data_IF_448216959954
#
_entry.id   IF_448216959954
#
_cell.length_a   1.000
_cell.length_b   1.000
_cell.length_c   1.000
_cell.angle_alpha   90.00
_cell.angle_beta   90.00
_cell.angle_gamma   90.00
#
_symmetry.space_group_name_H-M   'P 1'
#
loop_
_entity.id
_entity.type
_entity.pdbx_description
1 polymer ?
#
# COMPACT_ATOMS: atom_id res chain seq x y z
N UNK A 1 -1.41 -14.60 12.58
CA UNK A 1 -1.08 -13.44 12.92
C UNK A 1 -1.27 -12.44 11.47
N UNK A 2 -1.96 -12.12 10.25
CA UNK A 2 -1.47 -11.69 9.24
C UNK A 2 -0.69 -10.62 9.31
N UNK A 3 0.38 -10.66 8.76
CA UNK A 3 1.40 -9.60 9.12
C UNK A 3 0.69 -8.29 8.58
N UNK A 4 0.27 -7.33 9.37
CA UNK A 4 0.18 -6.10 8.66
C UNK A 4 1.62 -5.34 8.26
N UNK A 5 1.26 -5.40 6.67
CA UNK A 5 2.27 -4.91 5.97
C UNK A 5 2.25 -2.92 5.62
N UNK A 6 2.58 -2.52 6.59
CA UNK A 6 2.47 -0.77 6.21
C UNK A 6 3.04 -0.52 4.47
N UNK A 7 2.66 -0.13 3.47
CA UNK A 7 3.31 0.37 2.54
C UNK A 7 2.86 2.18 2.24
N UNK A 8 4.25 2.42 1.42
CA UNK A 8 4.42 3.92 1.00
C UNK A 8 3.82 4.30 0.02
N UNK A 9 2.73 5.04 -0.84
CA UNK A 9 2.95 5.04 -1.98
C UNK A 9 2.98 7.04 -2.17
N UNK A 10 3.77 7.02 -3.44
CA UNK A 10 3.52 8.75 -3.45
C UNK A 10 2.90 8.84 -4.82
N UNK A 11 2.35 10.33 -3.71
CA UNK A 11 0.87 10.92 -4.56
C UNK A 11 1.63 11.51 -5.56
N UNK A 12 2.59 11.62 -5.99
CA UNK A 12 3.24 12.62 -6.58
C UNK A 12 3.25 11.91 -8.41
N UNK A 13 3.84 10.45 -8.07
CA UNK A 13 4.53 9.77 -9.05
C UNK A 13 3.83 8.30 -9.26
N UNK A 14 3.76 8.20 -8.04
CA UNK A 14 2.52 6.56 -7.58
C UNK A 14 3.90 5.73 -7.25
N UNK A 15 5.04 5.90 -6.82
CA UNK A 15 6.04 5.14 -6.79
C UNK A 15 5.76 4.37 -5.46
N UNK A 16 5.55 2.81 -5.05
CA UNK A 16 5.27 2.45 -3.76
C UNK A 16 6.71 1.89 -3.20
N UNK A 17 6.91 2.10 -2.07
CA UNK A 17 8.06 2.18 -1.38
C UNK A 17 7.59 0.73 -0.01
N UNK A 18 8.37 0.37 0.56
CA UNK A 18 8.68 -0.44 1.78
C UNK A 18 8.40 0.04 3.27
N UNK A 19 9.38 0.92 2.97
CA UNK A 19 9.52 2.12 4.08
C UNK A 19 9.27 3.27 4.28
N UNK A 20 9.38 4.09 5.29
CA UNK A 20 9.14 5.54 4.82
C UNK A 20 10.09 6.18 4.78
N UNK A 21 10.55 7.16 3.55
CA UNK A 21 11.60 7.43 3.59
C UNK A 21 11.57 9.55 3.89
N UNK A 22 10.14 9.91 4.06
CA UNK A 22 10.28 11.47 3.54
C UNK A 22 10.66 12.10 2.47
N UNK A 23 11.37 11.28 1.36
CA UNK A 23 11.22 11.76 -0.05
C UNK A 23 11.13 10.40 -0.90
N UNK A 24 10.36 10.35 -1.71
CA UNK A 24 10.44 9.80 -3.07
C UNK A 24 11.79 9.38 -3.95
N UNK A 25 11.99 8.25 -3.79
CA UNK A 25 13.53 7.54 -4.87
C UNK A 25 12.71 8.11 -6.24
N UNK A 26 11.43 7.80 -6.45
CA UNK A 26 11.19 7.55 -8.49
C UNK A 26 10.92 9.17 -8.42
N UNK A 27 11.10 10.33 -8.02
CA UNK A 27 10.47 11.58 -8.70
C UNK A 27 11.36 12.30 -7.68
N UNK A 28 11.96 12.07 -6.78
CA UNK A 28 12.63 13.44 -5.46
C UNK A 28 11.86 14.29 -5.17
N UNK A 29 10.37 14.08 -5.03
CA UNK A 29 9.29 15.13 -4.39
C UNK A 29 9.31 14.55 -2.59
N UNK A 30 9.55 15.44 -2.04
CA UNK A 30 9.19 15.38 -0.31
C UNK A 30 7.71 15.54 0.22
N UNK A 31 7.44 14.92 1.15
CA UNK A 31 6.16 15.03 1.94
C UNK A 31 5.19 14.11 0.92
N UNK A 32 5.39 13.93 -0.08
CA UNK A 32 4.19 12.91 -0.86
C UNK A 32 4.19 11.64 -0.48
N UNK A 33 4.87 10.99 0.54
CA UNK A 33 4.77 9.92 0.15
C UNK A 33 3.31 9.54 1.84
N UNK A 34 2.63 8.72 1.24
CA UNK A 34 1.05 8.34 1.70
C UNK A 34 1.04 6.47 2.56
N UNK A 35 0.97 6.58 3.83
CA UNK A 35 1.22 5.08 4.19
C UNK A 35 -0.34 4.46 4.09
N UNK A 36 0.07 3.51 2.76
CA UNK A 36 -1.41 2.29 3.18
C UNK A 36 -1.24 1.34 4.09
N UNK A 37 -1.92 0.71 4.55
CA UNK A 37 -2.25 0.35 5.55
C UNK A 37 -2.70 -1.11 4.59
N UNK A 38 -2.20 -1.34 3.95
CA UNK A 38 -2.89 -3.08 3.80
C UNK A 38 -3.42 -4.11 4.93
N UNK A 39 -4.29 -3.58 4.50
CA UNK A 39 -5.22 -4.93 5.74
C UNK A 39 -5.54 -5.24 4.80
N UNK A 40 -4.69 -6.92 5.03
CA UNK A 40 -4.98 -7.83 4.52
C UNK A 40 -6.60 -8.52 4.75
N UNK A 41 -7.65 -7.99 4.55
CA UNK A 41 -8.82 -8.46 4.35
C UNK A 41 -8.86 -9.29 3.53
N UNK A 42 -9.24 -10.92 4.24
CA UNK A 42 -8.80 -11.77 3.71
C UNK A 42 -10.32 -11.62 2.43
N UNK A 43 -9.93 -11.28 1.29
CA UNK A 43 -10.71 -12.03 0.38
C UNK A 43 -11.53 -13.09 -0.01
N UNK A 44 -12.04 -13.17 1.43
CA UNK A 44 -13.44 -14.26 1.38
C UNK A 44 -14.77 -14.14 1.61
N UNK A 45 -14.60 -12.98 0.02
CA UNK A 45 -15.81 -12.74 -0.99
C UNK A 45 -15.44 -13.95 -1.85
N UNK A 46 -15.26 -15.24 -1.79
CA UNK A 46 -15.60 -16.23 -2.91
C UNK A 46 -16.95 -15.50 -3.48
N UNK A 47 -17.11 -15.18 -4.31
CA UNK A 47 -18.46 -15.51 -5.25
C UNK A 47 -18.31 -16.84 -5.51
N UNK A 48 -19.31 -17.87 -5.39
CA UNK A 48 -19.77 -19.23 -5.72
C UNK A 48 -20.66 -19.39 -5.02
N UNK A 49 -21.80 -18.82 -6.06
CA UNK A 49 -22.82 -19.51 -6.69
C UNK A 49 -23.11 -21.49 -6.84
N UNK A 50 -24.02 -21.77 -6.14
CA UNK A 50 -24.92 -22.96 -6.60
C UNK A 50 -24.78 -23.78 -4.99
N UNK A 51 -25.50 -24.05 -4.60
CA UNK A 51 -27.09 -24.88 -4.98
C UNK A 51 -28.42 -24.11 -4.23
#
# INVERSE_FOLDING_TARGET
MAKSSSRYVCNACGSVHAKWAGQCDGCGAWDTLNEEHVESTPKGLKAGKGK
#
